data_IF_054205917784
#
_entry.id   IF_054205917784
#
_cell.length_a   1.000
_cell.length_b   1.000
_cell.length_c   1.000
_cell.angle_alpha   90.00
_cell.angle_beta   90.00
_cell.angle_gamma   90.00
#
_symmetry.space_group_name_H-M   'P 1'
#
loop_
_entity.id
_entity.type
_entity.pdbx_description
1 polymer ?
#
# COMPACT_ATOMS: atom_id res chain seq x y z
N UNK A 1 16.18 10.51 4.42
CA UNK A 1 16.41 11.31 5.87
C UNK A 1 17.11 10.31 6.68
N UNK A 2 16.20 9.02 7.55
CA UNK A 2 16.58 8.11 8.04
C UNK A 2 17.51 7.16 7.14
N UNK A 3 18.02 7.95 6.18
CA UNK A 3 19.31 6.12 5.28
C UNK A 3 20.18 6.24 6.20
N UNK A 4 20.68 6.65 7.00
CA UNK A 4 22.10 6.08 8.18
C UNK A 4 21.43 6.13 9.65
N UNK A 5 20.01 6.11 9.71
CA UNK A 5 19.76 5.84 11.17
C UNK A 5 19.59 4.10 11.31
N UNK A 6 19.76 3.49 12.32
CA UNK A 6 18.78 2.01 12.45
C UNK A 6 18.23 2.10 13.68
N UNK A 7 17.65 3.26 13.81
CA UNK A 7 16.72 3.17 15.01
C UNK A 7 15.19 3.39 14.40
N UNK A 8 15.29 3.89 12.79
CA UNK A 8 14.20 3.70 12.14
C UNK A 8 14.19 2.74 10.87
N UNK A 9 13.33 1.84 10.99
CA UNK A 9 12.90 0.91 9.98
C UNK A 9 12.05 1.57 8.67
N UNK A 10 12.56 1.62 7.21
CA UNK A 10 11.46 2.46 6.57
C UNK A 10 11.01 1.28 5.33
N UNK A 11 10.10 1.00 5.39
CA UNK A 11 9.12 -0.02 4.33
C UNK A 11 8.50 1.03 3.41
N UNK A 12 8.95 0.60 1.78
CA UNK A 12 7.94 1.53 0.93
C UNK A 12 7.33 0.41 -0.07
N UNK A 13 5.95 0.35 -0.60
CA UNK A 13 5.46 -0.27 -1.73
C UNK A 13 5.01 0.66 -2.49
N UNK A 14 5.37 0.96 -3.44
CA UNK A 14 5.85 2.00 -4.42
C UNK A 14 5.71 1.08 -6.15
N UNK A 15 5.09 2.22 -6.92
CA UNK A 15 5.81 2.11 -8.43
C UNK A 15 7.26 2.34 -8.74
N UNK A 16 7.82 1.22 -9.02
CA UNK A 16 9.18 1.53 -9.83
C UNK A 16 9.57 2.74 -10.12
N UNK A 17 10.03 3.56 -9.33
CA UNK A 17 11.13 4.27 -10.01
C UNK A 17 11.54 4.46 -11.63
N UNK A 18 11.59 3.36 -12.10
CA UNK A 18 11.53 2.86 -13.58
C UNK A 18 10.70 3.60 -14.56
N UNK A 19 9.53 3.71 -13.41
CA UNK A 19 8.50 3.99 -14.51
C UNK A 19 7.95 5.40 -14.30
N UNK A 20 8.52 5.52 -12.62
CA UNK A 20 7.48 6.78 -12.63
C UNK A 20 8.86 7.90 -11.43
N UNK A 21 7.74 8.65 -11.58
CA UNK A 21 8.85 9.99 -10.57
C UNK A 21 8.99 9.65 -8.75
N UNK A 22 10.42 9.47 -7.99
CA UNK A 22 11.65 10.05 -8.24
C UNK A 22 12.60 9.49 -9.05
N UNK A 23 12.40 8.45 -9.43
CA UNK A 23 13.28 7.62 -10.18
C UNK A 23 14.38 6.96 -9.07
N UNK A 24 13.89 7.13 -7.49
CA UNK A 24 14.85 6.29 -6.51
C UNK A 24 14.13 4.81 -6.33
N UNK A 25 14.14 4.47 -5.45
CA UNK A 25 13.43 2.95 -4.25
C UNK A 25 13.72 1.92 -4.87
N UNK A 26 14.75 1.76 -5.79
CA UNK A 26 15.47 0.45 -6.06
C UNK A 26 15.65 -0.62 -4.78
N UNK A 27 15.93 -1.63 -5.18
CA UNK A 27 15.65 -2.66 -3.94
C UNK A 27 17.50 -2.99 -3.67
N UNK A 28 18.47 -2.21 -4.18
CA UNK A 28 19.31 -2.13 -4.20
C UNK A 28 19.72 -1.02 -3.15
N UNK A 29 18.91 0.17 -3.19
CA UNK A 29 18.81 1.29 -1.77
C UNK A 29 18.36 1.01 -0.23
N UNK A 30 18.76 0.44 0.45
CA UNK A 30 19.72 -0.04 1.76
C UNK A 30 19.36 0.53 3.16
N UNK A 31 19.50 1.96 2.78
CA UNK A 31 20.30 2.57 4.21
C UNK A 31 22.06 2.54 3.75
N UNK A 32 22.78 3.38 4.70
CA UNK A 32 24.33 3.54 4.52
C UNK A 32 24.13 3.36 5.97
N UNK A 33 25.87 3.35 6.03
CA UNK A 33 26.73 3.37 7.63
C UNK A 33 25.85 2.06 8.51
N UNK A 34 25.14 2.89 9.82
CA UNK A 34 24.45 1.98 10.60
C UNK A 34 23.21 1.94 10.47
N UNK A 35 22.53 2.86 9.48
CA UNK A 35 21.28 2.27 9.17
C UNK A 35 21.40 1.42 7.83
N UNK A 36 22.08 0.86 7.28
CA UNK A 36 22.36 -0.33 6.29
C UNK A 36 21.83 -1.22 6.26
N UNK A 37 20.72 -1.76 6.00
CA UNK A 37 19.41 -3.02 5.94
C UNK A 37 17.64 -2.43 6.74
N UNK A 38 17.68 -1.08 7.06
CA UNK A 38 16.99 -0.44 7.54
C UNK A 38 15.78 0.70 6.64
N UNK A 39 16.47 0.78 5.33
CA UNK A 39 15.43 0.82 4.52
C UNK A 39 14.93 -0.23 3.52
N UNK A 40 13.89 -0.66 3.55
CA UNK A 40 13.35 -1.92 2.48
C UNK A 40 11.85 -1.13 1.35
N UNK A 41 12.62 -1.46 0.35
CA UNK A 41 12.16 -0.86 -1.14
C UNK A 41 11.49 -2.13 -1.59
N UNK A 42 10.19 -2.38 -1.69
CA UNK A 42 9.63 -3.27 -2.65
C UNK A 42 8.92 -2.17 -4.00
N UNK A 43 10.04 -1.91 -4.63
CA UNK A 43 9.36 -0.99 -6.30
C UNK A 43 8.52 -2.54 -7.12
N UNK A 44 7.34 -1.70 -6.93
CA UNK A 44 6.15 -3.12 -7.87
C UNK A 44 6.43 -2.23 -9.59
N UNK A 45 5.55 -3.27 -10.10
CA UNK A 45 5.64 -3.17 -11.50
C UNK A 45 3.99 -2.21 -11.91
N UNK A 46 3.92 -1.70 -12.83
CA UNK A 46 2.36 -0.75 -13.06
C UNK A 46 1.74 -2.26 -13.63
N UNK A 47 0.24 -1.58 -13.26
CA UNK A 47 -0.99 -2.45 -13.34
C UNK A 47 -1.25 -3.73 -11.99
N UNK A 48 0.11 -3.53 -10.94
CA UNK A 48 -0.05 -4.27 -10.09
C UNK A 48 -1.36 -4.32 -9.36
N UNK A 49 -2.32 -6.05 -9.74
CA UNK A 49 -3.50 -6.05 -8.87
C UNK A 49 -3.79 -5.89 -7.23
N UNK A 50 -4.79 -5.66 -6.93
CA UNK A 50 -5.29 -6.31 -5.74
C UNK A 50 -4.12 -7.31 -4.80
N UNK A 51 -4.51 -8.10 -5.81
CA UNK A 51 -4.10 -9.59 -5.35
C UNK A 51 -2.44 -9.90 -5.17
N UNK A 52 -2.02 -9.40 -6.16
CA UNK A 52 -0.27 -9.42 -6.11
C UNK A 52 0.11 -8.30 -5.35
N UNK A 53 -0.88 -7.25 -5.11
CA UNK A 53 -0.13 -6.10 -3.75
C UNK A 53 -0.71 -6.80 -2.37
N UNK A 54 -1.50 -7.61 -2.32
CA UNK A 54 -2.06 -7.36 -0.82
C UNK A 54 -1.15 -9.16 -0.39
N UNK A 55 -0.97 -10.03 -1.61
CA UNK A 55 0.02 -11.18 -1.51
C UNK A 55 1.59 -10.60 -1.37
N UNK A 56 2.09 -9.93 -1.48
CA UNK A 56 3.48 -9.30 -1.07
C UNK A 56 3.47 -8.71 0.00
N UNK A 57 2.35 -7.56 0.63
CA UNK A 57 2.52 -7.03 1.55
C UNK A 57 1.88 -7.75 3.13
N UNK A 58 1.05 -8.58 2.67
CA UNK A 58 0.73 -10.46 3.83
C UNK A 58 1.96 -11.38 4.05
N UNK A 59 3.31 -11.26 2.75
CA UNK A 59 4.06 -12.14 2.96
C UNK A 59 5.13 -11.41 3.71
N UNK A 60 5.25 -10.24 3.37
CA UNK A 60 6.56 -9.44 3.82
C UNK A 60 6.16 -8.58 4.74
N UNK A 61 5.22 -7.84 5.05
CA UNK A 61 5.45 -6.81 5.89
C UNK A 61 5.39 -7.20 7.21
N UNK A 62 4.07 -7.77 7.57
CA UNK A 62 4.09 -8.83 9.30
C UNK A 62 5.55 -9.20 9.37
N UNK A 63 6.38 -9.66 8.72
CA UNK A 63 7.71 -11.04 8.67
C UNK A 63 8.53 -9.72 9.55
N UNK A 64 8.98 -8.96 8.63
CA UNK A 64 9.48 -7.72 9.06
C UNK A 64 9.54 -7.02 10.04
N UNK A 65 8.10 -6.70 10.17
CA UNK A 65 7.76 -5.97 12.14
C UNK A 65 8.11 -6.89 12.88
N UNK A 66 7.56 -8.14 12.50
CA UNK A 66 8.09 -9.03 13.96
C UNK A 66 9.52 -9.10 14.22
N UNK A 67 10.10 -9.60 12.86
CA UNK A 67 11.60 -9.00 13.25
C UNK A 67 12.71 -8.21 13.55
N UNK A 68 11.71 -6.75 13.28
CA UNK A 68 12.14 -5.27 14.33
C UNK A 68 12.22 -4.80 14.93
N UNK A 69 10.72 -5.58 15.65
CA UNK A 69 10.16 -5.33 16.96
C UNK A 69 10.00 -3.97 17.58
N UNK A 70 8.86 -2.95 16.69
CA UNK A 70 9.24 -1.43 16.61
C UNK A 70 8.61 -1.00 17.71
N UNK A 71 8.98 0.04 18.53
CA UNK A 71 8.36 0.58 19.58
C UNK A 71 6.88 1.36 19.26
N UNK A 72 6.49 1.33 17.52
CA UNK A 72 5.45 2.57 17.31
C UNK A 72 5.56 1.99 15.89
N UNK A 73 4.53 1.84 15.11
CA UNK A 73 4.31 1.75 13.60
C UNK A 73 3.66 3.84 13.70
N UNK A 74 4.25 3.99 12.22
CA UNK A 74 3.81 5.25 11.55
C UNK A 74 3.75 4.62 10.11
N UNK A 75 2.13 4.83 9.98
CA UNK A 75 1.78 4.69 8.46
C UNK A 75 1.56 5.92 7.98
N UNK A 76 2.04 5.80 6.07
CA UNK A 76 1.38 7.12 5.17
C UNK A 76 0.34 6.52 4.22
N UNK A 77 -0.37 6.62 4.55
CA UNK A 77 -1.43 5.45 4.29
C UNK A 77 -2.12 6.19 2.68
N UNK A 78 -1.22 6.43 1.77
CA UNK A 78 -2.15 6.74 -0.03
C UNK A 78 -2.40 6.17 -0.94
N UNK A 79 -3.05 6.53 -1.56
CA UNK A 79 -4.56 6.29 -1.75
C UNK A 79 -4.09 6.65 -3.21
N UNK A 80 -3.36 7.31 -4.33
CA UNK A 80 -2.60 7.08 -5.52
C UNK A 80 -2.59 5.99 -6.00
N UNK A 81 -2.84 4.48 -5.17
CA UNK A 81 -2.14 3.42 -5.83
C UNK A 81 -3.88 3.06 -6.92
N UNK A 82 -4.78 3.88 -6.29
CA UNK A 82 -6.44 3.20 -6.74
C UNK A 82 -5.87 3.55 -8.29
N UNK A 83 -6.86 2.13 -9.28
CA UNK A 83 -6.51 2.24 -10.65
C UNK A 83 -7.50 3.60 -11.21
N UNK A 84 -8.25 4.83 -10.90
CA UNK A 84 -8.63 5.56 -11.69
C UNK A 84 -7.58 6.77 -11.40
N UNK A 85 -6.23 6.91 -10.47
CA UNK A 85 -5.22 7.78 -10.11
C UNK A 85 -4.77 8.53 -11.07
N UNK A 86 -4.60 9.83 -11.16
CA UNK A 86 -3.98 10.30 -12.49
C UNK A 86 -2.92 10.05 -12.48
N UNK A 87 -1.64 9.83 -11.26
CA UNK A 87 -0.72 10.06 -11.15
C UNK A 87 0.18 8.47 -11.02
N UNK A 88 -0.31 7.91 -10.86
CA UNK A 88 -0.05 6.12 -10.97
C UNK A 88 -0.46 5.07 -11.78
N UNK A 89 0.12 4.20 -12.13
CA UNK A 89 -0.28 3.05 -12.62
C UNK A 89 -0.95 2.16 -12.05
N UNK A 90 -1.06 2.38 -11.20
CA UNK A 90 -1.21 0.87 -10.47
C UNK A 90 -2.67 0.59 -9.90
N UNK A 91 -3.03 -0.55 -9.78
CA UNK A 91 -4.08 -1.31 -10.14
C UNK A 91 -4.92 -1.63 -8.92
N UNK A 92 -5.11 -1.24 -8.09
CA UNK A 92 -6.18 -0.92 -7.12
C UNK A 92 -7.54 -0.69 -6.80
N UNK A 93 -8.05 -1.34 -6.55
CA UNK A 93 -9.75 -1.18 -6.07
C UNK A 93 -9.62 -0.80 -4.48
N UNK A 94 -10.90 0.04 -4.17
CA UNK A 94 -11.24 0.26 -3.05
C UNK A 94 -11.60 -0.63 -2.07
N UNK A 95 -11.59 -2.00 -1.89
CA UNK A 95 -11.43 -3.26 -1.12
C UNK A 95 -10.30 -3.68 -0.59
N UNK A 96 -9.27 -3.29 -1.45
CA UNK A 96 -7.68 -3.68 -0.98
C UNK A 96 -8.02 -2.74 0.44
N UNK A 97 -7.66 -1.87 0.60
CA UNK A 97 -7.67 -1.13 1.74
C UNK A 97 -8.22 -1.15 3.10
N UNK A 98 -9.15 -2.12 2.86
CA UNK A 98 -9.79 -2.72 4.22
C UNK A 98 -8.76 -3.75 4.50
N UNK A 99 -8.40 -4.86 3.39
CA UNK A 99 -7.45 -5.75 3.85
C UNK A 99 -6.16 -5.03 4.32
N UNK A 100 -5.58 -3.91 3.73
CA UNK A 100 -4.10 -3.50 3.92
C UNK A 100 -4.36 -3.18 5.53
N UNK A 101 -5.62 -2.12 5.69
CA UNK A 101 -5.70 -1.73 7.22
C UNK A 101 -6.34 -2.43 8.61
N UNK A 102 -6.60 -3.81 8.13
CA UNK A 102 -6.62 -4.78 8.86
C UNK A 102 -5.61 -5.15 9.60
N UNK A 103 -4.57 -5.65 8.04
CA UNK A 103 -3.39 -6.30 8.26
C UNK A 103 -2.52 -5.49 9.87
N UNK A 104 -2.62 -3.86 8.94
CA UNK A 104 -1.70 -3.18 9.82
C UNK A 104 -2.07 -3.08 11.47
N UNK A 105 -3.55 -3.01 11.60
CA UNK A 105 -4.23 -2.82 12.73
C UNK A 105 -3.71 -4.04 13.61
N UNK A 106 -3.61 -5.15 13.32
CA UNK A 106 -2.86 -6.58 13.58
C UNK A 106 -1.53 -6.48 13.57
N UNK A 107 -0.42 -6.01 12.73
CA UNK A 107 0.71 -5.56 13.11
C UNK A 107 0.99 -4.71 14.38
N UNK A 108 0.03 -3.66 14.64
CA UNK A 108 0.56 -2.40 15.48
C UNK A 108 0.16 -2.83 16.83
N UNK A 109 -1.44 -4.15 16.79
CA UNK A 109 -1.54 -4.72 18.50
C UNK A 109 -0.09 -5.97 18.35
N UNK A 110 0.00 -6.71 17.86
CA UNK A 110 1.08 -7.70 17.87
C UNK A 110 2.53 -7.45 18.20
N UNK A 111 3.04 -6.42 17.70
CA UNK A 111 4.60 -6.06 17.32
C UNK A 111 4.82 -4.69 17.96
N UNK A 112 3.61 -3.55 17.74
CA UNK A 112 3.81 -2.25 18.39
C UNK A 112 3.56 -1.77 19.62
N UNK A 113 2.93 -3.16 20.91
CA UNK A 113 1.56 -2.58 21.61
C UNK A 113 0.88 -1.62 21.50
N UNK A 114 0.15 -2.25 20.26
CA UNK A 114 -1.42 -1.54 19.87
C UNK A 114 -0.75 0.13 19.62
N UNK A 115 0.29 0.64 19.42
CA UNK A 115 0.75 2.22 19.12
C UNK A 115 0.51 2.14 18.02
N UNK A 116 0.04 3.17 16.93
CA UNK A 116 -0.19 3.50 15.60
C UNK A 116 -0.78 4.98 15.21
N UNK A 117 0.25 5.25 14.64
CA UNK A 117 0.08 6.78 13.90
C UNK A 117 -0.24 6.73 12.82
N UNK A 118 -1.61 7.34 11.92
CA UNK A 118 -1.31 7.24 10.53
C UNK A 118 -1.04 8.98 10.23
N UNK A 119 -1.22 8.73 8.98
CA UNK A 119 -1.24 9.69 8.04
C UNK A 119 -1.76 9.55 6.64
N UNK A 120 -2.29 10.84 6.15
CA UNK A 120 -2.15 10.47 4.58
C UNK A 120 -1.75 10.81 3.69
N UNK A 121 -1.78 11.23 3.09
CA UNK A 121 -0.48 11.51 1.83
C UNK A 121 -0.88 11.44 0.27
N UNK A 122 -0.34 10.68 -1.05
CA UNK A 122 -1.05 10.81 -2.07
C UNK A 122 -2.34 10.29 -2.18
N UNK A 123 -2.85 11.02 -3.49
CA UNK A 123 -4.05 10.74 -3.49
C UNK A 123 -4.86 11.89 -4.49
N UNK A 124 -5.13 11.70 -5.43
CA UNK A 124 -5.52 12.98 -6.25
C UNK A 124 -7.33 12.81 -7.05
N UNK A 125 -7.93 11.87 -6.25
CA UNK A 125 -9.24 11.95 -7.08
C UNK A 125 -10.24 11.73 -4.99
N UNK A 126 -11.22 13.08 -5.63
CA UNK A 126 -12.00 13.32 -4.64
C UNK A 126 -12.94 12.20 -4.39
N UNK A 127 -13.67 11.12 -5.44
CA UNK A 127 -14.43 10.19 -5.63
C UNK A 127 -13.85 8.72 -4.48
N UNK A 128 -12.11 8.90 -4.37
CA UNK A 128 -11.94 8.15 -4.14
C UNK A 128 -10.94 8.24 -2.49
N UNK A 129 -10.61 9.23 -2.18
CA UNK A 129 -9.45 9.85 -0.98
C UNK A 129 -10.56 9.76 0.06
N UNK A 130 -11.77 10.19 0.29
CA UNK A 130 -12.52 10.22 1.26
C UNK A 130 -12.78 8.70 1.57
N UNK A 131 -13.56 7.80 0.55
CA UNK A 131 -13.53 6.62 0.81
C UNK A 131 -12.45 5.82 1.44
N UNK A 132 -11.30 6.05 0.71
CA UNK A 132 -10.34 4.93 1.09
C UNK A 132 -9.58 5.22 2.66
N UNK A 133 -9.82 6.75 2.80
CA UNK A 133 -9.37 7.15 4.14
C UNK A 133 -10.86 6.78 5.14
N UNK A 134 -11.55 6.86 4.92
CA UNK A 134 -12.99 6.18 6.11
C UNK A 134 -12.68 4.85 6.03
N UNK A 135 -12.48 4.16 5.59
CA UNK A 135 -11.81 2.60 5.58
C UNK A 135 -10.92 2.70 6.51
N UNK A 136 -9.57 3.13 6.42
CA UNK A 136 -8.54 2.85 7.28
C UNK A 136 -8.72 3.48 8.29
N UNK A 137 -9.34 4.63 8.48
CA UNK A 137 -10.14 5.18 10.33
C UNK A 137 -10.94 4.37 10.44
N UNK A 138 -12.16 3.83 10.05
CA UNK A 138 -13.13 2.61 10.27
C UNK A 138 -11.86 1.59 10.86
N UNK A 139 -10.95 1.09 10.93
CA UNK A 139 -10.47 0.24 10.81
C UNK A 139 -9.59 0.28 12.51
N UNK A 140 -9.13 1.70 12.40
CA UNK A 140 -8.45 2.60 13.59
C UNK A 140 -9.78 2.61 15.26
N UNK A 141 -11.01 2.59 14.59
CA UNK A 141 -12.37 2.89 15.38
C UNK A 141 -12.69 1.43 15.86
N UNK A 142 -12.48 0.63 14.71
CA UNK A 142 -13.18 -0.94 15.16
C UNK A 142 -14.80 -0.64 15.15
N UNK A 143 -15.04 0.20 13.76
CA UNK A 143 -16.18 0.76 13.05
C UNK A 143 -16.50 -0.18 12.28
N UNK A 144 -17.65 -0.84 11.67
CA UNK A 144 -17.79 -1.41 10.16
C UNK A 144 -18.63 -0.69 9.43
N UNK A 145 -18.36 -0.38 8.27
CA UNK A 145 -18.95 0.57 7.32
C UNK A 145 -19.89 0.12 6.22
N UNK A 146 -21.27 0.97 6.28
CA UNK A 146 -22.30 0.22 5.36
C UNK A 146 -21.54 0.60 4.18
N UNK A 147 -21.91 -0.34 2.88
CA UNK A 147 -21.71 -0.07 1.48
C UNK A 147 -22.23 0.99 0.45
N UNK A 148 -23.36 1.82 1.32
CA UNK A 148 -23.88 2.77 0.70
C UNK A 148 -23.07 3.57 1.16
N UNK A 149 -23.14 5.07 0.50
CA UNK A 149 -22.53 6.40 0.66
C UNK A 149 -23.34 7.27 0.65
N UNK A 150 -23.07 8.16 1.99
CA UNK A 150 -24.44 8.81 2.28
C UNK A 150 -24.51 9.86 0.97
N UNK A 151 -26.13 10.41 1.10
CA UNK A 151 -26.45 10.75 -0.41
C UNK A 151 -26.17 12.43 -0.25
N UNK A 152 -25.88 13.01 1.26
CA UNK A 152 -25.20 14.33 1.33
C UNK A 152 -23.43 14.36 0.43
N UNK A 153 -22.94 12.93 0.69
CA UNK A 153 -21.50 13.35 0.58
C UNK A 153 -21.64 13.01 -1.55
N UNK A 154 -22.64 12.30 -2.01
CA UNK A 154 -23.02 11.95 -2.99
C UNK A 154 -22.98 13.06 -4.11
N UNK A 155 -23.97 13.79 -2.99
CA UNK A 155 -24.08 15.29 -3.58
C UNK A 155 -23.30 16.40 -4.24
N UNK A 156 -22.12 16.36 -2.74
CA UNK A 156 -21.23 17.63 -2.95
C UNK A 156 -20.28 17.37 -3.73
N UNK A 157 -19.90 15.72 -4.14
CA UNK A 157 -18.58 15.19 -4.95
C UNK A 157 -19.40 15.87 -6.40
N UNK A 158 -20.23 15.48 -6.65
CA UNK A 158 -20.87 15.93 -8.09
C UNK A 158 -20.88 17.03 -8.25
N UNK A 159 -21.41 17.99 -7.28
CA UNK A 159 -21.14 19.45 -7.52
C UNK A 159 -19.69 20.11 -7.33
N UNK A 160 -18.39 19.52 -6.66
CA UNK A 160 -17.25 19.76 -6.60
C UNK A 160 -16.30 19.46 -7.47
N UNK A 161 -16.07 18.12 -8.16
CA UNK A 161 -15.55 17.27 -8.79
C UNK A 161 -16.50 17.10 -9.90
N UNK A 162 -17.18 17.51 -11.34
CA UNK A 162 -18.24 17.26 -11.95
C UNK A 162 -17.60 16.03 -13.20
N UNK A 163 -16.18 16.40 -13.20
CA UNK A 163 -15.21 15.60 -14.51
C UNK A 163 -14.86 14.01 -13.65
N UNK A 164 -14.91 13.66 -12.19
CA UNK A 164 -14.95 12.67 -11.58
C UNK A 164 -15.88 11.75 -11.67
N UNK A 165 -16.16 10.22 -12.40
CA UNK A 165 -17.12 9.36 -11.87
C UNK A 165 -17.37 9.33 -10.43
N UNK A 166 -18.88 10.00 -9.92
CA UNK A 166 -19.27 9.66 -8.72
C UNK A 166 -19.76 8.69 -8.23
N UNK A 167 -19.36 7.75 -7.59
CA UNK A 167 -19.71 6.41 -6.90
C UNK A 167 -20.92 6.57 -5.58
N UNK A 168 -22.16 5.68 -5.80
CA UNK A 168 -22.95 5.90 -5.09
C UNK A 168 -22.80 4.54 -3.86
N UNK A 169 -21.53 3.76 -3.90
CA UNK A 169 -21.31 2.28 -3.26
C UNK A 169 -19.93 2.93 -3.20
N UNK A 170 -19.40 2.36 -1.32
CA UNK A 170 -18.35 1.86 -0.71
C UNK A 170 -17.07 1.63 -1.88
N UNK A 171 -17.89 0.22 -2.00
CA UNK A 171 -17.11 -0.92 -3.41
C UNK A 171 -17.17 -0.46 -4.14
N UNK A 172 -16.23 -0.48 -5.13
CA UNK A 172 -15.94 -0.66 -6.77
C UNK A 172 -16.52 -1.80 -7.14
N UNK A 173 -17.59 -1.39 -8.21
CA UNK A 173 -18.33 -2.07 -8.53
C UNK A 173 -17.39 -3.18 -9.89
N UNK A 174 -16.28 -3.18 -9.78
CA UNK A 174 -15.36 -3.84 -11.33
C UNK A 174 -14.22 -3.67 -10.20
N UNK A 175 -13.48 -4.75 -10.12
CA UNK A 175 -12.34 -5.09 -10.29
C UNK A 175 -11.40 -4.77 -11.82
N UNK A 176 -11.70 -3.77 -12.27
CA UNK A 176 -11.33 -3.75 -14.40
C UNK A 176 -10.24 -4.38 -14.30
N UNK A 177 -9.18 -3.91 -13.81
CA UNK A 177 -7.42 -4.03 -13.89
C UNK A 177 -7.44 -5.63 -13.88
N UNK A 178 -7.97 -6.49 -12.73
CA UNK A 178 -7.78 -7.58 -12.64
C UNK A 178 -8.40 -8.59 -14.03
N UNK A 179 -9.64 -7.80 -14.46
CA UNK A 179 -9.97 -8.68 -15.92
C UNK A 179 -9.19 -8.53 -16.77
N UNK A 180 -8.74 -7.04 -17.21
CA UNK A 180 -7.33 -6.71 -18.10
C UNK A 180 -6.32 -7.54 -17.78
N UNK A 181 -5.92 -7.45 -16.94
CA UNK A 181 -4.87 -8.23 -16.75
C UNK A 181 -4.58 -10.22 -17.25
N UNK A 182 -5.96 -10.56 -16.85
CA UNK A 182 -6.33 -11.83 -17.44
C UNK A 182 -6.36 -12.07 -18.83
N UNK A 183 -7.26 -11.39 -19.15
CA UNK A 183 -7.03 -10.75 -20.93
C UNK A 183 -5.17 -11.07 -21.57
N UNK A 184 -4.13 -10.44 -20.37
CA UNK A 184 -3.09 -10.25 -21.29
C UNK A 184 -2.16 -11.26 -20.42
N UNK A 185 -2.25 -12.36 -20.94
CA UNK A 185 -1.95 -13.71 -19.81
C UNK A 185 -0.10 -13.43 -19.75
N UNK A 186 0.64 -12.61 -20.41
CA UNK A 186 1.97 -12.49 -20.68
C UNK A 186 2.22 -11.43 -19.61
N UNK A 187 1.64 -10.23 -19.51
CA UNK A 187 2.09 -9.28 -18.78
C UNK A 187 1.19 -9.64 -17.56
N UNK A 188 0.18 -10.21 -16.84
CA UNK A 188 0.07 -10.69 -15.87
C UNK A 188 1.04 -11.97 -15.31
N UNK A 189 1.61 -12.89 -15.94
CA UNK A 189 2.52 -13.41 -15.56
C UNK A 189 4.18 -12.96 -15.25
N UNK A 190 4.29 -11.70 -16.08
CA UNK A 190 5.50 -10.58 -15.43
C UNK A 190 5.33 -10.50 -14.35
N UNK A 191 4.38 -9.71 -14.12
CA UNK A 191 4.01 -8.86 -12.83
C UNK A 191 3.99 -10.42 -11.64
N UNK A 192 3.53 -11.28 -11.79
CA UNK A 192 3.29 -12.46 -10.60
C UNK A 192 4.38 -12.98 -10.49
N UNK A 193 5.62 -13.44 -11.90
CA UNK A 193 6.75 -13.70 -11.16
C UNK A 193 7.98 -12.64 -10.94
N UNK A 194 7.52 -11.30 -11.03
CA UNK A 194 8.15 -10.45 -10.64
C UNK A 194 8.14 -10.21 -9.09
N UNK A 195 6.64 -10.41 -8.56
CA UNK A 195 5.99 -10.11 -7.56
C UNK A 195 7.26 -11.46 -6.50
N UNK A 196 6.96 -12.67 -7.36
CA UNK A 196 7.95 -13.93 -6.28
C UNK A 196 8.80 -13.56 -5.79
N UNK A 197 9.44 -12.67 -6.79
CA UNK A 197 11.18 -11.98 -6.36
C UNK A 197 11.26 -11.49 -5.76
N UNK A 198 10.23 -10.44 -5.92
CA UNK A 198 10.16 -9.47 -4.63
C UNK A 198 10.38 -10.55 -3.04
N UNK A 199 9.47 -11.30 -3.15
CA UNK A 199 8.82 -12.06 -1.82
C UNK A 199 10.42 -13.25 -1.48
N UNK A 200 11.13 -13.48 -2.30
CA UNK A 200 12.27 -14.01 -2.23
C UNK A 200 13.35 -13.05 -1.66
N UNK A 201 13.21 -11.70 -2.67
CA UNK A 201 14.16 -11.12 -2.22
C UNK A 201 14.23 -10.62 -0.42
N UNK A 202 12.84 -10.61 0.07
CA UNK A 202 12.40 -10.42 1.22
C UNK A 202 12.94 -11.98 1.92
N UNK A 203 12.65 -12.58 1.79
CA UNK A 203 13.28 -13.72 2.58
C UNK A 203 14.71 -14.41 2.49
N UNK A 204 15.27 -14.06 1.94
CA UNK A 204 16.90 -14.21 1.40
C UNK A 204 17.91 -13.26 2.55
N UNK A 205 17.02 -11.66 1.86
CA UNK A 205 17.63 -10.50 1.68
C UNK A 205 17.78 -9.97 3.21
N UNK A 206 16.28 -9.27 3.07
CA UNK A 206 15.60 -8.28 3.84
C UNK A 206 15.40 -8.84 5.37
N UNK A 207 15.01 -10.03 5.90
CA UNK A 207 15.06 -10.43 6.86
C UNK A 207 15.87 -10.97 8.29
N UNK A 208 16.96 -11.60 6.96
CA UNK A 208 18.10 -11.84 7.55
C UNK A 208 19.03 -10.97 7.96
N UNK A 209 18.84 -9.70 7.35
CA UNK A 209 19.77 -8.46 8.02
C UNK A 209 19.44 -7.65 9.09
N UNK A 210 17.69 -7.84 9.10
CA UNK A 210 17.18 -7.27 10.33
C UNK A 210 17.56 -8.25 11.54
N UNK A 211 17.77 -10.00 11.52
CA UNK A 211 17.69 -10.69 12.71
C UNK A 211 19.27 -10.39 13.16
N UNK A 212 20.74 -9.84 12.55
CA UNK A 212 21.91 -9.73 12.51
C UNK A 212 21.98 -8.24 13.76
N UNK A 213 21.00 -7.43 13.61
CA UNK A 213 21.62 -6.14 14.72
C UNK A 213 20.87 -6.18 15.76
#
# INVERSE_FOLDING_TARGET
MFYDDPNVLTISLHESGKFLFPGTGDTKERGESEGQGYAINFPLLPETSNKMYLKLFRKCVPRILETYQPDILLTQLGVDTHFNDPLTQMGLSISIYRDLGQTIETCATDYCNNKWLAFGGGGYQMSVVPRAWSIFLSKMLHIDLENKLPDSWIKEVKQSVPHEDTPYLLWDRNDKIEVQLLSHPEIARKIIDYNKKLIELCEEKYLPTLSKA
#
